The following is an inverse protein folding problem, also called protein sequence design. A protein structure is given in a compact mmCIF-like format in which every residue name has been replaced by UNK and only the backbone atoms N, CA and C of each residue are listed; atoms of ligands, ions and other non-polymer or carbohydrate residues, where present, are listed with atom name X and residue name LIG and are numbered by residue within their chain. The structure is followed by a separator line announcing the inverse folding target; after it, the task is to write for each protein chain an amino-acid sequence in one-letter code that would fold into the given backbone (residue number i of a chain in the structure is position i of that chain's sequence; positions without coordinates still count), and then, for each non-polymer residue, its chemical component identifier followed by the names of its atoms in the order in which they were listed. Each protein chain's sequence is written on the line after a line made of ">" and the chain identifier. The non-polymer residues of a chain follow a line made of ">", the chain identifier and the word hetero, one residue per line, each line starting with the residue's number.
data_IF_506572032910
#
_entry.id   IF_506572032910
#
_cell.length_a   1.000
_cell.length_b   1.000
_cell.length_c   1.000
_cell.angle_alpha   90.00
_cell.angle_beta   90.00
_cell.angle_gamma   90.00
#
_symmetry.space_group_name_H-M   'P 1'
#
loop_
_entity.id
_entity.type
_entity.pdbx_description
1 polymer ?
#
# COMPACT_ATOMS: atom_id res chain seq x y z
N UNK A 1 -29.15 -4.47 5.74
CA UNK A 1 -27.82 -5.04 5.46
C UNK A 1 -26.45 -4.11 5.83
N UNK A 2 -25.66 -4.34 6.47
CA UNK A 2 -24.84 -3.35 6.69
C UNK A 2 -23.55 -3.31 5.61
N UNK A 3 -24.35 -2.47 5.15
CA UNK A 3 -22.96 -1.69 4.13
C UNK A 3 -21.54 -1.49 4.45
N UNK A 4 -21.36 -2.43 3.28
CA UNK A 4 -19.76 -2.91 3.37
C UNK A 4 -19.33 -1.84 3.37
N UNK A 5 -18.31 -1.79 4.09
CA UNK A 5 -17.49 -0.68 4.28
C UNK A 5 -16.45 -0.77 3.02
N UNK A 6 -16.06 0.47 2.30
CA UNK A 6 -15.42 0.32 0.62
C UNK A 6 -13.84 0.31 1.50
N UNK A 7 -13.30 -1.00 0.98
CA UNK A 7 -11.99 -0.95 0.94
C UNK A 7 -11.40 -0.32 -0.37
N UNK A 8 -10.90 0.54 0.28
CA UNK A 8 -10.17 2.02 -0.32
C UNK A 8 -8.71 2.06 -0.61
N UNK A 9 -8.13 2.34 -1.51
CA UNK A 9 -6.39 3.01 -0.71
C UNK A 9 -5.97 3.88 0.29
N UNK A 10 -7.21 4.37 0.36
CA UNK A 10 -7.08 5.30 2.20
C UNK A 10 -7.17 4.62 3.07
N UNK A 11 -7.71 3.47 3.58
CA UNK A 11 -8.19 2.65 4.46
C UNK A 11 -7.41 1.84 4.51
N UNK A 12 -6.39 1.58 3.44
CA UNK A 12 -5.31 0.64 3.43
C UNK A 12 -3.87 1.73 4.16
N UNK A 13 -3.88 2.89 3.90
CA UNK A 13 -2.99 3.13 4.18
C UNK A 13 -2.90 3.85 5.65
N UNK A 14 -4.22 4.35 5.97
CA UNK A 14 -4.14 4.34 7.33
C UNK A 14 -4.76 3.07 8.54
N UNK A 15 -5.01 2.08 7.82
CA UNK A 15 -4.46 0.78 8.39
C UNK A 15 -2.79 0.35 8.29
N UNK A 16 -1.98 0.76 7.54
CA UNK A 16 -0.66 0.92 7.89
C UNK A 16 0.14 1.48 8.93
N UNK A 17 -0.59 2.78 8.47
CA UNK A 17 -0.26 4.34 9.75
C UNK A 17 -0.73 3.85 10.90
N UNK A 18 -1.63 3.36 11.65
CA UNK A 18 -2.39 2.88 12.95
C UNK A 18 -0.86 1.75 13.23
N UNK A 19 -0.33 1.53 12.41
CA UNK A 19 0.25 -0.50 12.89
C UNK A 19 1.88 0.30 12.56
N UNK A 20 1.89 1.21 12.63
CA UNK A 20 3.62 2.26 12.51
C UNK A 20 4.20 0.92 11.02
N UNK A 21 3.20 0.92 10.35
CA UNK A 21 3.86 0.42 9.15
C UNK A 21 4.10 1.48 7.81
N UNK A 22 3.51 2.11 7.87
CA UNK A 22 4.03 3.60 6.67
C UNK A 22 4.63 4.61 7.20
N UNK A 23 5.93 4.44 6.33
CA UNK A 23 6.76 5.67 6.61
C UNK A 23 6.65 6.56 5.90
N UNK A 24 6.65 7.53 6.36
CA UNK A 24 6.61 9.13 6.47
C UNK A 24 7.66 10.05 5.86
N UNK A 25 7.46 10.30 4.95
CA UNK A 25 8.76 11.43 4.25
C UNK A 25 7.90 13.14 4.11
N UNK A 26 8.12 13.70 4.98
CA UNK A 26 7.86 15.13 5.42
C UNK A 26 8.44 16.22 5.14
N UNK A 27 10.18 15.85 4.62
CA UNK A 27 10.88 16.75 3.82
C UNK A 27 10.32 16.96 2.32
N UNK A 28 10.58 17.88 1.48
CA UNK A 28 10.55 17.35 -0.07
C UNK A 28 11.55 16.90 -0.44
N UNK A 29 11.17 16.35 -1.29
CA UNK A 29 11.70 15.33 -3.08
C UNK A 29 11.63 16.01 -4.39
N UNK A 30 12.38 15.02 -4.82
CA UNK A 30 12.23 15.38 -6.14
C UNK A 30 12.01 13.85 -7.08
N UNK A 31 10.99 14.19 -8.06
CA UNK A 31 10.54 13.22 -9.09
C UNK A 31 12.11 12.45 -9.26
N UNK A 32 13.15 13.59 -9.67
CA UNK A 32 14.15 13.11 -10.60
C UNK A 32 15.01 12.21 -9.49
N UNK A 33 15.12 11.16 -9.77
CA UNK A 33 16.09 10.53 -8.47
C UNK A 33 15.85 10.18 -7.24
N UNK A 34 15.76 11.16 -6.23
CA UNK A 34 15.58 11.19 -5.04
C UNK A 34 13.84 10.17 -4.54
N UNK A 35 13.19 10.08 -5.08
CA UNK A 35 11.75 9.63 -4.82
C UNK A 35 12.23 8.31 -4.89
N UNK A 36 12.98 7.09 -6.49
CA UNK A 36 13.63 6.03 -6.37
C UNK A 36 14.44 5.86 -5.35
N UNK A 37 15.31 6.50 -4.92
CA UNK A 37 16.67 6.44 -4.39
C UNK A 37 16.03 6.41 -2.98
N UNK A 38 15.18 6.75 -2.39
CA UNK A 38 14.98 6.71 -1.47
C UNK A 38 14.10 5.13 -1.15
N UNK A 39 13.13 4.68 -1.91
CA UNK A 39 12.00 3.30 -2.25
C UNK A 39 13.19 2.27 -2.32
N UNK A 40 14.07 2.62 -3.39
CA UNK A 40 15.33 1.36 -3.18
C UNK A 40 15.68 0.91 -1.71
N UNK A 41 16.50 2.14 -1.07
CA UNK A 41 16.50 2.32 0.17
C UNK A 41 15.75 1.35 1.20
N UNK A 42 14.18 1.50 1.02
CA UNK A 42 13.16 1.02 1.98
C UNK A 42 13.12 -0.77 1.77
N UNK A 43 13.11 -1.02 0.96
CA UNK A 43 13.26 -2.69 0.23
C UNK A 43 11.50 -2.67 0.19
N UNK A 44 11.00 -3.47 0.81
CA UNK A 44 9.61 -3.93 0.50
C UNK A 44 8.77 -3.03 1.83
N UNK A 45 9.02 -1.91 2.57
CA UNK A 45 8.57 -0.70 3.55
C UNK A 45 7.64 0.00 2.86
N UNK A 46 6.41 0.46 2.87
CA UNK A 46 5.54 1.09 2.26
C UNK A 46 6.03 2.50 2.96
N UNK A 47 5.85 3.52 1.82
CA UNK A 47 6.00 5.14 2.10
C UNK A 47 4.95 5.63 1.58
N UNK A 48 5.05 6.97 2.04
CA UNK A 48 4.59 8.26 1.64
C UNK A 48 5.31 9.66 1.50
N UNK A 49 5.59 9.96 0.54
CA UNK A 49 6.32 11.38 -0.16
C UNK A 49 5.10 12.43 0.28
N UNK A 50 4.74 13.05 1.18
CA UNK A 50 4.16 14.42 1.57
C UNK A 50 4.50 15.57 0.23
N UNK A 51 5.41 15.66 -0.04
CA UNK A 51 5.95 16.69 -0.60
C UNK A 51 6.75 16.49 -2.04
N UNK A 52 6.33 16.71 -2.58
CA UNK A 52 6.65 16.66 -4.01
C UNK A 52 7.20 17.35 -4.70
N UNK A 53 8.31 17.98 -4.75
CA UNK A 53 8.48 19.08 -6.21
C UNK A 53 7.85 19.46 -7.02
N UNK A 54 7.48 18.51 -7.74
CA UNK A 54 7.61 18.55 -9.49
C UNK A 54 5.61 18.10 -9.09
N UNK A 55 5.07 18.21 -7.82
CA UNK A 55 3.67 17.58 -7.94
C UNK A 55 2.85 18.34 -6.53
N UNK A 56 1.52 18.54 -6.82
CA UNK A 56 0.98 19.17 -5.74
C UNK A 56 -0.05 17.79 -5.09
N UNK A 57 0.01 16.46 -5.66
CA UNK A 57 -0.41 15.19 -5.12
C UNK A 57 0.76 14.16 -4.37
N UNK A 58 0.36 14.26 -3.29
CA UNK A 58 1.95 13.01 -2.36
C UNK A 58 2.03 12.26 -3.39
N UNK A 59 2.83 11.11 -2.70
CA UNK A 59 3.49 9.98 -4.06
C UNK A 59 3.36 8.61 -2.73
N UNK A 60 2.91 7.51 -3.10
CA UNK A 60 2.66 6.56 -2.36
C UNK A 60 3.58 5.21 -3.18
N UNK A 61 4.86 4.49 -2.33
CA UNK A 61 5.47 3.69 -2.63
C UNK A 61 5.24 1.99 -2.08
N UNK A 62 6.01 1.03 -2.51
CA UNK A 62 5.64 0.32 -1.14
C UNK A 62 4.84 -0.51 -1.10
N UNK A 63 3.52 -0.91 -1.82
CA UNK A 63 1.98 -1.29 -1.26
C UNK A 63 2.08 -2.45 -1.49
N UNK A 64 2.90 -3.41 -2.24
CA UNK A 64 2.39 -4.53 -3.33
C UNK A 64 3.64 -5.20 -3.04
N UNK A 65 4.75 -4.90 -2.48
CA UNK A 65 5.94 -5.16 -1.69
C UNK A 65 6.35 -6.43 -1.51
N UNK A 66 5.52 -6.77 -1.02
CA UNK A 66 5.35 -8.49 -0.04
C UNK A 66 4.10 -9.29 0.09
N UNK A 67 3.84 -10.77 -0.18
CA UNK A 67 2.83 -11.61 0.17
C UNK A 67 2.09 -11.23 1.67
N UNK A 68 2.80 -10.52 2.33
CA UNK A 68 2.13 -10.37 3.75
C UNK A 68 1.60 -8.89 3.90
N UNK A 69 1.62 -7.79 3.05
CA UNK A 69 1.54 -6.31 2.68
C UNK A 69 0.16 -6.78 2.00
N UNK A 70 0.44 -7.89 0.79
CA UNK A 70 -0.76 -8.17 -0.35
C UNK A 70 -1.91 -8.92 0.64
N UNK A 71 -1.43 -9.85 1.37
CA UNK A 71 -2.53 -10.45 2.43
C UNK A 71 -3.80 -9.41 3.38
N UNK A 72 -2.77 -8.71 3.77
CA UNK A 72 -3.16 -7.33 4.70
C UNK A 72 -4.04 -6.85 4.18
N UNK A 73 -3.99 -6.15 3.15
CA UNK A 73 -4.48 -5.57 2.05
C UNK A 73 -6.22 -5.58 1.80
N UNK A 74 -6.06 -7.25 1.08
CA UNK A 74 -7.28 -8.09 1.52
C UNK A 74 -7.83 -8.43 2.33
N UNK A 75 -7.88 -8.24 3.78
CA UNK A 75 -7.84 -8.73 4.75
C UNK A 75 -7.75 -10.42 4.88
N UNK A 76 -6.51 -10.70 4.76
CA UNK A 76 -6.79 -12.27 4.79
C UNK A 76 -5.10 -12.51 5.72
N UNK A 77 -5.30 -13.52 6.22
CA UNK A 77 -4.14 -14.34 6.88
C UNK A 77 -3.24 -14.77 5.49
N UNK A 78 -1.28 -14.20 5.64
CA UNK A 78 -0.98 -14.47 5.05
C UNK A 78 -0.92 -16.01 4.41
N UNK A 79 -1.42 -17.10 5.29
CA UNK A 79 -1.67 -18.51 4.41
C UNK A 79 -2.85 -18.61 3.60
N UNK A 80 -3.33 -17.93 3.41
CA UNK A 80 -5.01 -18.12 3.13
C UNK A 80 -4.81 -17.12 1.58
N UNK A 81 -3.84 -16.10 1.45
CA UNK A 81 -3.84 -15.45 -0.01
C UNK A 81 -3.73 -16.51 -1.33
N UNK A 82 -2.70 -17.13 -1.36
CA UNK A 82 -3.52 -18.21 -2.64
C UNK A 82 -4.56 -18.95 -2.78
N UNK A 83 -4.99 -19.35 -1.56
CA UNK A 83 -6.31 -20.24 -2.06
C UNK A 83 -7.55 -18.78 -2.53
N UNK A 84 -7.15 -17.73 -1.65
CA UNK A 84 -8.60 -16.88 -2.00
C UNK A 84 -8.49 -16.26 -3.38
N UNK A 85 -6.68 -16.31 -3.65
CA UNK A 85 -7.03 -15.86 -5.37
C UNK A 85 -7.34 -16.76 -5.89
N UNK A 86 -7.24 -18.16 -5.61
CA UNK A 86 -8.00 -19.09 -6.70
C UNK A 86 -9.16 -19.20 -6.19
N UNK A 87 -9.90 -19.34 -5.47
CA UNK A 87 -11.40 -18.98 -5.79
C UNK A 87 -12.41 -18.17 -5.98
N UNK A 88 -11.37 -16.71 -5.89
CA UNK A 88 -12.11 -15.76 -6.75
C UNK A 88 -11.63 -15.43 -8.36
N UNK A 89 -10.36 -15.95 -8.65
CA UNK A 89 -10.40 -16.14 -10.16
C UNK A 89 -11.36 -17.38 -10.39
N UNK A 90 -12.13 -18.51 -10.24
CA UNK A 90 -12.69 -19.37 -10.41
C UNK A 90 -14.73 -18.87 -10.24
N UNK A 91 -14.75 -17.46 -9.23
CA UNK A 91 -15.85 -17.20 -8.94
C UNK A 91 -16.26 -15.80 -9.02
N UNK A 92 -15.82 -15.08 -10.07
CA UNK A 92 -15.81 -13.60 -10.25
C UNK A 92 -17.23 -13.14 -10.07
N UNK A 93 -17.47 -12.16 -9.44
CA UNK A 93 -18.39 -11.29 -8.63
C UNK A 93 -18.74 -10.29 -9.93
N UNK A 94 -19.91 -10.17 -10.33
CA UNK A 94 -20.22 -8.56 -11.23
C UNK A 94 -19.97 -7.43 -10.74
#
# INVERSE_FOLDING_TARGET
>A
MSEAKKLGLRDFLNKLDKNDKLIHVTREVTTEYEIAAIISSLNEKPVIFEKVKESRIPVVAGLVSSKLLIANALNLERRELLCSLSKAMKNPIP
#
